data_IF_566013077821
#
_entry.id   IF_566013077821
#
_cell.length_a   1.000
_cell.length_b   1.000
_cell.length_c   1.000
_cell.angle_alpha   90.00
_cell.angle_beta   90.00
_cell.angle_gamma   90.00
#
_symmetry.space_group_name_H-M   'P 1'
#
loop_
_entity.id
_entity.type
_entity.pdbx_description
1 polymer ?
#
# COMPACT_ATOMS: atom_id res chain seq x y z
N UNK A 1 8.88 34.46 35.48
CA UNK A 1 8.14 33.84 35.15
C UNK A 1 8.30 32.76 34.22
N UNK A 2 7.79 31.99 34.49
CA UNK A 2 7.50 30.39 33.45
C UNK A 2 8.75 30.40 32.48
N UNK A 3 9.38 29.24 32.99
CA UNK A 3 10.05 28.25 31.54
C UNK A 3 8.50 27.93 30.88
N UNK A 4 8.54 28.10 29.75
CA UNK A 4 8.42 27.86 28.16
C UNK A 4 8.78 25.76 28.30
N UNK A 5 8.21 25.28 28.89
CA UNK A 5 8.55 23.77 28.52
C UNK A 5 7.34 23.48 27.14
N UNK A 6 8.16 23.12 26.22
CA UNK A 6 7.96 23.11 25.32
C UNK A 6 7.65 21.64 25.41
N UNK A 7 6.48 20.76 25.80
CA UNK A 7 5.95 19.43 25.82
C UNK A 7 5.57 19.25 24.76
N UNK A 8 6.16 18.99 23.66
CA UNK A 8 6.29 18.50 21.94
C UNK A 8 5.27 16.90 22.64
N UNK A 9 4.19 16.65 22.81
CA UNK A 9 3.46 15.46 22.84
C UNK A 9 3.80 14.99 21.37
N UNK A 10 4.24 14.40 21.02
CA UNK A 10 4.23 13.01 19.88
C UNK A 10 3.26 12.07 20.43
N UNK A 11 1.71 13.03 20.22
CA UNK A 11 0.38 12.14 19.78
C UNK A 11 0.55 11.42 18.62
N UNK A 12 1.11 10.59 18.48
CA UNK A 12 1.02 9.24 17.76
C UNK A 12 0.88 9.59 15.90
N UNK A 13 0.76 11.08 15.56
CA UNK A 13 0.42 11.38 14.48
C UNK A 13 1.39 10.74 13.13
N UNK A 14 1.78 9.65 12.66
CA UNK A 14 1.96 9.04 11.79
C UNK A 14 2.32 10.35 10.57
N UNK A 15 2.80 11.39 10.63
CA UNK A 15 2.76 12.31 9.48
C UNK A 15 3.31 11.31 7.91
N UNK A 16 2.79 10.27 7.10
CA UNK A 16 3.22 10.45 6.05
C UNK A 16 3.69 11.68 5.11
N UNK A 17 4.38 11.54 4.20
CA UNK A 17 5.16 12.17 3.69
C UNK A 17 3.91 12.23 2.48
N UNK A 18 3.38 13.48 2.21
CA UNK A 18 2.55 13.93 0.57
C UNK A 18 3.47 13.92 -0.51
N UNK A 19 3.03 13.64 -1.26
CA UNK A 19 3.78 13.12 -2.07
C UNK A 19 3.06 12.80 -3.94
N UNK A 20 2.83 13.74 -4.77
CA UNK A 20 1.58 13.62 -5.90
C UNK A 20 2.42 12.59 -6.82
N UNK A 21 1.42 11.85 -7.61
CA UNK A 21 1.91 11.14 -8.90
C UNK A 21 2.78 10.93 -9.72
N UNK A 22 3.34 12.20 -10.04
CA UNK A 22 4.45 12.65 -10.83
C UNK A 22 5.55 12.40 -9.87
N UNK A 23 5.55 12.62 -8.46
CA UNK A 23 6.99 12.50 -7.58
C UNK A 23 7.59 11.12 -7.59
N UNK A 24 6.50 10.19 -7.56
CA UNK A 24 6.98 9.05 -7.81
C UNK A 24 7.29 8.56 -8.61
N UNK A 25 6.62 8.65 -10.06
CA UNK A 25 7.27 8.81 -11.20
C UNK A 25 8.86 9.14 -11.71
N UNK A 26 9.20 9.97 -11.06
CA UNK A 26 10.63 10.69 -10.92
C UNK A 26 11.59 9.80 -10.35
N UNK A 27 11.19 9.10 -9.22
CA UNK A 27 11.70 8.13 -8.27
C UNK A 27 12.32 7.30 -8.78
N UNK A 28 13.46 6.95 -8.53
CA UNK A 28 14.61 5.61 -8.53
C UNK A 28 13.66 4.36 -7.87
N UNK A 29 14.57 2.97 -8.12
CA UNK A 29 13.40 1.85 -7.61
C UNK A 29 14.11 2.00 -6.14
N UNK A 30 15.13 2.80 -5.54
CA UNK A 30 15.28 2.45 -4.18
C UNK A 30 14.50 3.69 -3.77
N UNK A 31 14.84 4.75 -4.27
CA UNK A 31 13.75 5.60 -3.58
C UNK A 31 12.54 5.28 -3.40
N UNK A 32 11.65 4.45 -4.44
CA UNK A 32 10.65 4.03 -4.54
C UNK A 32 10.22 2.90 -2.97
N UNK A 33 11.46 2.37 -2.94
CA UNK A 33 11.77 0.89 -1.49
C UNK A 33 11.87 1.99 -0.49
N UNK A 34 12.16 3.27 -0.58
CA UNK A 34 12.51 3.81 1.05
C UNK A 34 11.43 4.33 1.59
N UNK A 35 10.08 4.81 0.53
CA UNK A 35 8.62 4.84 0.42
C UNK A 35 7.68 4.19 1.65
N UNK A 36 7.86 2.88 1.11
CA UNK A 36 7.74 1.48 1.49
C UNK A 36 6.79 2.17 3.09
N UNK A 37 5.33 1.97 3.01
CA UNK A 37 4.94 2.50 4.67
C UNK A 37 5.00 3.52 5.36
N UNK A 38 5.59 4.82 4.02
CA UNK A 38 5.75 5.99 4.71
C UNK A 38 4.62 6.77 3.85
N UNK A 39 4.28 6.18 2.76
CA UNK A 39 3.05 7.18 1.67
C UNK A 39 1.89 7.31 2.53
N UNK A 40 1.10 8.53 2.09
CA UNK A 40 -0.24 8.88 3.12
C UNK A 40 -1.23 7.88 2.84
N UNK A 41 -1.79 7.52 3.32
CA UNK A 41 -3.00 6.64 2.53
C UNK A 41 -3.72 6.56 1.30
N UNK A 42 -3.83 8.41 1.12
CA UNK A 42 -4.65 8.93 0.17
C UNK A 42 -3.66 8.72 -1.15
N UNK A 43 -2.44 8.07 -1.05
CA UNK A 43 -1.37 8.30 -2.28
C UNK A 43 -1.12 7.10 -2.75
N UNK A 44 -1.20 6.03 -1.63
CA UNK A 44 -1.33 4.18 -1.81
C UNK A 44 -1.69 4.47 -3.12
N UNK A 45 -2.70 4.21 -3.78
CA UNK A 45 -3.07 3.64 -4.96
C UNK A 45 -2.02 4.27 -6.20
N UNK A 46 -1.50 5.64 -6.21
CA UNK A 46 -0.77 5.97 -7.07
C UNK A 46 0.52 5.32 -6.93
N UNK A 47 1.39 5.28 -5.49
CA UNK A 47 2.57 4.67 -5.22
C UNK A 47 2.63 3.04 -5.79
N UNK A 48 1.38 2.41 -5.40
CA UNK A 48 1.09 1.13 -5.86
C UNK A 48 1.15 0.83 -7.32
N UNK A 49 0.61 1.74 -8.20
CA UNK A 49 0.76 1.66 -9.47
C UNK A 49 2.05 1.69 -9.77
N UNK A 50 2.65 2.53 -9.70
CA UNK A 50 4.03 2.67 -9.90
C UNK A 50 5.16 1.64 -9.63
N UNK A 51 4.82 1.71 -8.66
CA UNK A 51 5.69 -0.18 -7.96
C UNK A 51 5.23 -1.52 -9.09
N UNK A 52 3.83 -1.28 -9.07
CA UNK A 52 3.26 -2.52 -9.95
C UNK A 52 3.77 -2.25 -11.58
N UNK A 53 4.38 -1.11 -11.95
CA UNK A 53 4.54 -0.87 -13.33
C UNK A 53 6.36 -1.48 -13.36
N UNK A 54 7.27 -0.83 -12.48
CA UNK A 54 8.39 -0.94 -12.40
C UNK A 54 8.26 -2.55 -12.40
N UNK A 55 7.51 -3.31 -11.26
CA UNK A 55 7.99 -4.89 -11.05
C UNK A 55 7.63 -5.51 -12.43
N UNK A 56 6.35 -5.30 -13.26
CA UNK A 56 6.21 -6.18 -14.76
C UNK A 56 7.41 -5.84 -15.96
N UNK A 57 8.16 -4.83 -15.16
CA UNK A 57 9.45 -5.11 -16.46
C UNK A 57 10.89 -5.34 -15.66
N UNK A 58 10.79 -5.65 -14.15
CA UNK A 58 12.14 -6.59 -13.57
C UNK A 58 12.10 -7.96 -14.04
N UNK A 59 13.31 -8.08 -14.16
CA UNK A 59 14.17 -9.38 -14.51
C UNK A 59 13.03 -10.66 -12.75
N UNK A 60 12.64 -11.63 -13.17
CA UNK A 60 12.35 -12.47 -11.96
C UNK A 60 13.24 -12.40 -10.47
N UNK A 61 14.55 -12.54 -10.81
CA UNK A 61 15.60 -12.59 -9.67
C UNK A 61 15.31 -11.54 -8.89
N UNK A 62 15.42 -10.42 -9.76
CA UNK A 62 15.99 -8.53 -9.38
C UNK A 62 14.04 -8.66 -8.76
N UNK A 63 12.92 -8.95 -9.14
CA UNK A 63 11.84 -8.54 -8.48
C UNK A 63 11.37 -9.35 -7.34
N UNK A 64 12.33 -10.10 -7.51
CA UNK A 64 11.96 -11.68 -5.88
C UNK A 64 13.17 -10.56 -4.77
N UNK A 65 13.66 -10.31 -4.94
CA UNK A 65 14.61 -9.18 -4.33
C UNK A 65 14.21 -8.26 -3.92
N UNK A 66 13.40 -7.34 -5.07
CA UNK A 66 13.30 -6.52 -4.56
C UNK A 66 11.63 -6.36 -3.72
N UNK A 67 10.95 -7.12 -4.24
CA UNK A 67 9.47 -7.81 -2.80
C UNK A 67 9.98 -8.34 -1.52
N UNK A 68 11.17 -8.96 -1.50
CA UNK A 68 11.45 -8.91 0.08
C UNK A 68 12.12 -7.62 0.85
N UNK A 69 12.95 -6.74 -0.04
CA UNK A 69 13.48 -5.82 0.57
C UNK A 69 12.43 -4.53 0.70
N UNK A 70 11.10 -4.72 0.00
CA UNK A 70 10.19 -4.01 0.17
C UNK A 70 9.20 -4.19 1.49
N UNK A 71 9.21 -5.82 1.36
CA UNK A 71 8.42 -5.73 2.87
C UNK A 71 8.86 -5.77 3.97
N UNK A 72 10.62 -6.01 4.16
CA UNK A 72 11.62 -5.38 5.27
C UNK A 72 11.19 -3.85 5.46
N UNK A 73 11.36 -3.13 4.33
CA UNK A 73 11.16 -1.79 4.38
C UNK A 73 9.93 -1.31 5.12
N UNK A 74 8.67 -1.50 4.18
CA UNK A 74 7.14 -1.51 5.11
C UNK A 74 7.40 -1.87 6.92
N UNK A 75 8.31 -3.31 7.26
CA UNK A 75 7.74 -3.75 8.47
C UNK A 75 8.40 -3.11 9.53
N UNK A 76 9.73 -2.59 8.70
CA UNK A 76 10.71 -1.40 9.57
C UNK A 76 10.05 -0.16 9.97
N UNK A 77 9.09 0.44 8.66
CA UNK A 77 8.48 1.94 8.76
C UNK A 77 7.65 2.05 9.60
N UNK A 78 6.40 0.30 9.75
CA UNK A 78 5.42 0.52 10.21
C UNK A 78 5.59 0.12 12.01
N UNK A 79 6.67 -0.12 12.40
CA UNK A 79 7.14 -1.27 13.82
C UNK A 79 6.96 0.22 14.73
N UNK A 80 6.99 1.27 14.76
CA UNK A 80 6.57 1.68 15.75
C UNK A 80 5.15 2.69 16.13
N UNK A 81 4.27 2.10 14.54
CA UNK A 81 2.75 2.10 14.74
C UNK A 81 2.31 0.98 16.04
N UNK A 82 1.52 1.67 16.77
CA UNK A 82 0.38 0.78 17.73
C UNK A 82 -0.46 0.32 16.54
N UNK A 83 -0.80 -0.91 17.06
CA UNK A 83 -2.33 -1.82 16.61
C UNK A 83 -3.32 -0.84 16.04
N UNK A 84 -3.69 -0.06 16.39
CA UNK A 84 -4.86 1.41 16.44
C UNK A 84 -4.78 1.62 15.31
N UNK A 85 -3.14 2.13 15.08
CA UNK A 85 -2.64 3.26 13.87
C UNK A 85 -2.61 2.72 13.01
N UNK A 86 -1.74 1.25 13.25
CA UNK A 86 -2.27 0.40 11.55
C UNK A 86 -3.26 -0.17 11.19
N UNK A 87 -4.19 -0.23 12.02
CA UNK A 87 -5.81 -0.44 12.16
C UNK A 87 -6.20 0.77 11.09
N UNK A 88 -6.35 2.15 11.73
CA UNK A 88 -6.88 2.90 11.20
C UNK A 88 -6.58 2.97 9.89
N UNK A 89 -4.44 3.53 9.49
CA UNK A 89 -4.11 3.26 8.12
C UNK A 89 -5.32 2.38 7.02
N UNK A 90 -5.22 1.17 7.58
CA UNK A 90 -5.35 0.22 7.09
C UNK A 90 -7.04 0.62 6.36
N UNK A 91 -8.18 1.35 7.13
CA UNK A 91 -9.16 1.49 6.63
C UNK A 91 -8.74 2.64 5.85
N UNK A 92 -8.32 3.48 5.95
CA UNK A 92 -8.20 5.09 5.14
C UNK A 92 -7.97 4.52 3.79
N UNK A 93 -6.88 3.47 4.02
CA UNK A 93 -6.24 2.68 1.97
C UNK A 93 -7.14 2.26 1.50
N UNK A 94 -8.29 1.24 2.47
CA UNK A 94 -9.24 0.58 1.57
C UNK A 94 -9.95 1.69 1.20
N UNK A 95 -10.72 2.40 1.75
CA UNK A 95 -11.54 3.64 1.36
C UNK A 95 -11.36 4.43 0.35
N UNK A 96 -9.96 4.43 -0.05
CA UNK A 96 -9.30 5.41 -0.66
C UNK A 96 -9.02 4.63 -2.18
N UNK A 97 -9.07 3.27 -2.02
CA UNK A 97 -8.99 2.42 -2.99
C UNK A 97 -10.35 1.70 -3.53
N UNK A 98 -11.38 2.03 -3.03
CA UNK A 98 -12.73 1.94 -2.85
C UNK A 98 -13.43 2.76 -3.47
N UNK A 99 -13.07 3.79 -3.14
CA UNK A 99 -13.41 5.14 -4.08
C UNK A 99 -12.97 5.56 -5.70
N UNK A 100 -11.33 5.49 -5.49
CA UNK A 100 -10.76 5.24 -7.16
C UNK A 100 -11.17 4.23 -7.71
N UNK A 101 -11.52 2.90 -7.21
CA UNK A 101 -12.41 2.04 -8.46
C UNK A 101 -13.48 2.30 -8.74
N UNK A 102 -14.71 3.30 -7.96
CA UNK A 102 -15.56 3.95 -8.53
C UNK A 102 -15.76 5.10 -9.88
N UNK A 103 -14.01 5.54 -9.75
CA UNK A 103 -13.99 6.54 -10.70
C UNK A 103 -13.29 6.14 -11.92
N UNK A 104 -12.64 4.11 -12.03
CA UNK A 104 -11.97 3.98 -13.59
C UNK A 104 -13.09 2.61 -13.36
N UNK A 105 -12.55 2.52 -14.91
CA UNK A 105 -13.14 0.98 -15.78
C UNK A 105 -12.49 0.05 -14.80
N UNK A 106 -13.13 -1.24 -14.67
CA UNK A 106 -12.79 -2.38 -13.62
C UNK A 106 -11.37 -3.08 -14.80
N UNK A 107 -11.23 -2.40 -16.06
CA UNK A 107 -9.97 -2.62 -17.10
C UNK A 107 -9.00 -2.05 -16.38
N UNK A 108 -8.81 -0.67 -16.21
CA UNK A 108 -7.68 0.05 -15.78
C UNK A 108 -7.33 -0.30 -14.13
N UNK A 109 -8.70 -0.44 -13.72
CA UNK A 109 -8.57 -0.98 -11.96
C UNK A 109 -7.37 -2.03 -12.25
N UNK A 110 -7.53 -3.47 -12.99
CA UNK A 110 -6.49 -4.46 -12.75
C UNK A 110 -5.05 -4.04 -13.51
N UNK A 111 -5.26 -3.06 -14.21
CA UNK A 111 -3.87 -2.59 -15.31
C UNK A 111 -2.88 -1.51 -14.19
N UNK A 112 -3.45 -1.08 -13.11
CA UNK A 112 -2.76 -0.31 -12.18
C UNK A 112 -2.76 -1.50 -11.37
N UNK A 113 -3.27 -2.67 -10.96
CA UNK A 113 -3.10 -3.97 -9.82
C UNK A 113 -3.69 -3.27 -8.95
N UNK A 114 -4.60 -2.49 -8.74
CA UNK A 114 -5.53 -2.36 -7.30
C UNK A 114 -6.73 -3.07 -7.31
N UNK A 115 -7.02 -4.71 -8.26
CA UNK A 115 -7.70 -5.42 -8.11
C UNK A 115 -7.40 -6.07 -6.69
N UNK A 116 -7.28 -6.29 -5.82
CA UNK A 116 -6.84 -6.73 -4.58
C UNK A 116 -8.28 -7.71 -4.29
N UNK A 117 -8.47 -8.74 -3.68
CA UNK A 117 -9.17 -9.74 -3.31
C UNK A 117 -9.54 -9.53 -1.58
N UNK A 118 -10.08 -7.97 -1.24
CA UNK A 118 -10.64 -8.11 -0.15
C UNK A 118 -8.70 -7.78 1.14
N UNK A 119 -7.99 -7.31 0.41
CA UNK A 119 -6.44 -7.38 0.89
C UNK A 119 -6.49 -5.93 1.20
N UNK A 120 -5.90 -5.57 2.63
CA UNK A 120 -5.85 -4.38 2.85
C UNK A 120 -4.27 -3.74 2.76
N UNK A 121 -3.53 -4.73 2.29
CA UNK A 121 -1.69 -4.72 2.21
C UNK A 121 -1.44 -4.00 1.61
N UNK A 122 -0.79 -3.04 1.70
CA UNK A 122 0.04 -2.11 1.30
C UNK A 122 1.40 -2.29 0.38
N UNK A 123 1.66 -3.30 0.36
CA UNK A 123 2.25 -3.78 -1.16
C UNK A 123 1.44 -4.60 -2.07
N UNK A 124 1.83 -4.94 -3.00
CA UNK A 124 1.28 -5.45 -4.19
C UNK A 124 1.75 -7.02 -4.02
N UNK A 125 2.32 -7.40 -2.98
CA UNK A 125 3.03 -9.04 -2.98
C UNK A 125 2.24 -9.68 -2.14
N UNK A 126 1.19 -10.26 -2.78
CA UNK A 126 0.29 -11.44 -2.18
C UNK A 126 0.10 -12.36 -3.02
N UNK A 127 0.45 -13.54 -2.83
CA UNK A 127 -0.43 -14.33 -3.71
C UNK A 127 -1.64 -15.13 -2.86
N UNK A 128 -2.71 -13.81 -3.48
CA UNK A 128 -3.73 -14.80 -3.34
C UNK A 128 -3.60 -16.39 -3.59
N UNK A 129 -3.55 -17.11 -2.90
CA UNK A 129 -4.50 -18.44 -2.72
C UNK A 129 -5.93 -18.00 -3.34
N UNK A 130 -6.32 -17.90 -4.82
CA UNK A 130 -7.35 -18.36 -5.26
C UNK A 130 -8.11 -19.43 -4.38
N UNK A 131 -9.49 -18.92 -3.47
CA UNK A 131 -10.42 -20.08 -2.62
C UNK A 131 -10.65 -20.54 -4.17
N UNK A 132 -10.07 -21.98 -4.34
CA UNK A 132 -10.44 -22.86 -5.44
C UNK A 132 -11.78 -23.06 -5.22
N UNK A 133 -12.20 -22.33 -5.93
CA UNK A 133 -14.00 -21.95 -5.85
C UNK A 133 -14.78 -23.04 -5.39
N UNK A 134 -15.22 -22.55 -4.10
CA UNK A 134 -16.67 -23.32 -3.57
C UNK A 134 -17.01 -23.63 -4.47
N UNK A 135 -17.49 -25.30 -5.17
CA UNK A 135 -18.23 -25.16 -6.56
C UNK A 135 -19.72 -25.33 -6.00
N UNK A 136 -20.40 -24.24 -7.00
CA UNK A 136 -21.98 -23.86 -6.75
C UNK A 136 -22.04 -25.35 -6.05
N UNK A 137 -22.79 -25.42 -5.16
CA UNK A 137 -23.83 -26.52 -4.83
C UNK A 137 -25.17 -26.44 -5.88
N UNK A 138 -25.02 -27.07 -6.34
CA UNK A 138 -26.53 -27.53 -7.21
C UNK A 138 -27.57 -27.81 -6.27
N UNK A 139 -28.04 -27.22 -5.56
CA UNK A 139 -29.53 -27.45 -5.39
C UNK A 139 -30.44 -28.11 -6.13
N UNK A 140 -30.04 -29.17 -6.63
CA UNK A 140 -31.22 -30.49 -7.47
C UNK A 140 -32.89 -30.44 -6.21
N UNK A 141 -33.79 -29.66 -6.91
CA UNK A 141 -35.34 -29.64 -6.51
C UNK A 141 -35.51 -30.42 -7.35
#
# INVERSE_FOLDING_TARGET
>A
MRKLAFSLLFTGTFLGLFLNASDFKSMNDQQLLEQAGKVAPSEVPEFRAEVNKRLAVMKEEDRQKYKADFKKAMDKNLASLSQEDRNKRKKEILEVIANKKKTMTMKEYREEGLDLHDCACEGPFHDHERKKGKKPSHHNH
#
